data_IF_064685502868
#
_entry.id   IF_064685502868
#
_cell.length_a   1.000
_cell.length_b   1.000
_cell.length_c   1.000
_cell.angle_alpha   90.00
_cell.angle_beta   90.00
_cell.angle_gamma   90.00
#
_symmetry.space_group_name_H-M   'P 1'
#
loop_
_entity.id
_entity.type
_entity.pdbx_description
1 polymer ?
#
# COMPACT_ATOMS: atom_id res chain seq x y z
N UNK A 1 22.84 52.84 -16.05
CA UNK A 1 21.81 51.62 -15.87
C UNK A 1 22.23 50.31 -16.41
N UNK A 2 22.51 49.24 -15.06
CA UNK A 2 22.41 48.18 -15.49
C UNK A 2 22.78 47.39 -14.68
N UNK A 3 21.18 46.80 -14.07
CA UNK A 3 21.27 45.88 -12.66
C UNK A 3 20.40 44.49 -13.03
N UNK A 4 19.79 44.66 -14.15
CA UNK A 4 18.67 43.28 -14.74
C UNK A 4 19.14 42.20 -15.34
N UNK A 5 20.52 42.24 -15.44
CA UNK A 5 21.56 40.64 -16.13
C UNK A 5 21.73 39.52 -15.17
N UNK A 6 21.46 39.83 -13.67
CA UNK A 6 22.35 38.89 -13.05
C UNK A 6 21.15 37.84 -12.30
N UNK A 7 19.53 38.09 -12.32
CA UNK A 7 18.76 37.12 -12.38
C UNK A 7 18.49 35.99 -12.89
N UNK A 8 19.17 35.84 -14.21
CA UNK A 8 18.56 34.84 -15.30
C UNK A 8 19.57 33.82 -15.23
N UNK A 9 20.34 33.54 -14.42
CA UNK A 9 22.06 32.61 -14.17
C UNK A 9 21.04 31.50 -13.34
N UNK A 10 20.70 31.96 -12.30
CA UNK A 10 20.04 30.90 -11.00
C UNK A 10 19.50 30.08 -11.71
N UNK A 11 18.05 30.53 -12.05
CA UNK A 11 17.03 29.51 -12.57
C UNK A 11 17.55 28.32 -13.38
N UNK A 12 18.69 28.70 -14.22
CA UNK A 12 19.17 27.89 -14.87
C UNK A 12 19.32 26.36 -14.29
N UNK A 13 20.45 27.03 -13.42
CA UNK A 13 21.23 25.60 -12.26
C UNK A 13 20.59 24.88 -11.41
N UNK A 14 19.27 25.60 -10.72
CA UNK A 14 18.35 24.79 -10.33
C UNK A 14 17.37 23.59 -10.93
N UNK A 15 17.11 23.82 -12.07
CA UNK A 15 16.87 22.92 -13.32
C UNK A 15 17.69 21.64 -13.29
N UNK A 16 18.94 22.17 -13.85
CA UNK A 16 19.93 21.59 -14.20
C UNK A 16 20.36 20.36 -13.00
N UNK A 17 19.85 20.76 -11.69
CA UNK A 17 20.15 19.68 -10.88
C UNK A 17 18.93 18.79 -10.21
N UNK A 18 17.88 19.19 -10.82
CA UNK A 18 16.85 18.85 -10.67
C UNK A 18 17.08 17.10 -11.38
N UNK A 19 17.64 17.79 -12.71
CA UNK A 19 17.88 16.06 -13.74
C UNK A 19 19.30 15.60 -13.40
N UNK A 20 19.45 15.64 -11.75
CA UNK A 20 20.17 14.21 -11.58
C UNK A 20 19.52 12.88 -12.35
N UNK A 21 20.05 12.40 -13.05
CA UNK A 21 19.61 11.51 -13.89
C UNK A 21 19.37 10.08 -12.63
N UNK A 22 18.17 9.97 -12.12
CA UNK A 22 17.60 8.69 -12.21
C UNK A 22 17.88 7.39 -12.52
N UNK A 23 18.51 6.66 -12.48
CA UNK A 23 18.10 5.29 -12.57
C UNK A 23 17.26 5.13 -12.06
N UNK A 24 15.99 3.98 -13.44
CA UNK A 24 15.05 3.52 -12.78
C UNK A 24 15.30 2.10 -12.94
N UNK A 25 15.76 1.29 -11.62
CA UNK A 25 15.93 0.57 -11.45
C UNK A 25 15.21 -0.64 -11.77
N UNK A 26 15.20 -1.89 -12.12
CA UNK A 26 13.94 -2.61 -12.71
C UNK A 26 14.08 -3.80 -11.36
N UNK A 27 12.24 -3.70 -11.10
CA UNK A 27 11.51 -4.54 -10.26
C UNK A 27 12.11 -5.95 -9.86
N UNK A 28 12.53 -6.18 -8.82
CA UNK A 28 13.70 -7.56 -8.21
C UNK A 28 12.22 -7.87 -7.37
N UNK A 29 11.62 -9.25 -6.92
CA UNK A 29 10.86 -9.96 -5.98
C UNK A 29 11.57 -9.39 -4.76
N UNK A 30 12.73 -9.80 -4.69
CA UNK A 30 13.88 -9.45 -3.76
C UNK A 30 13.92 -7.54 -3.00
N UNK A 31 14.07 -7.22 -4.26
CA UNK A 31 14.22 -5.55 -3.80
C UNK A 31 13.02 -4.68 -3.62
N UNK A 32 11.73 -5.15 -4.40
CA UNK A 32 11.15 -4.29 -4.94
C UNK A 32 11.02 -2.69 -5.32
N UNK A 33 11.60 -2.57 -5.71
CA UNK A 33 12.41 -0.86 -6.31
C UNK A 33 10.81 -0.48 -7.06
N UNK A 34 10.42 0.83 -6.75
CA UNK A 34 9.62 1.02 -7.86
C UNK A 34 10.03 2.83 -8.08
N UNK A 35 9.79 3.40 -9.28
CA UNK A 35 9.46 4.81 -9.22
C UNK A 35 8.50 5.24 -9.13
N UNK A 36 8.45 6.61 -7.65
CA UNK A 36 7.77 7.70 -7.15
C UNK A 36 7.14 8.52 -8.16
N UNK A 37 6.27 8.73 -8.66
CA UNK A 37 6.01 9.86 -10.20
C UNK A 37 5.61 11.08 -9.08
N UNK A 38 6.30 11.80 -9.03
CA UNK A 38 5.71 12.79 -8.19
C UNK A 38 6.85 14.23 -8.36
N UNK A 39 6.60 15.55 -8.09
CA UNK A 39 6.77 16.90 -8.36
C UNK A 39 8.42 16.47 -8.38
N UNK A 40 8.98 15.44 -7.30
CA UNK A 40 10.39 15.26 -7.31
C UNK A 40 10.27 13.67 -7.40
N UNK A 41 10.91 13.00 -8.47
CA UNK A 41 10.67 11.39 -8.41
C UNK A 41 11.91 10.87 -7.80
N UNK A 42 11.67 10.18 -7.20
CA UNK A 42 12.34 9.30 -6.17
C UNK A 42 12.62 7.70 -6.25
N UNK A 43 13.55 6.65 -6.35
CA UNK A 43 13.29 5.21 -6.30
C UNK A 43 12.86 5.16 -4.57
N UNK A 44 11.78 4.36 -4.12
CA UNK A 44 11.46 3.26 -3.17
C UNK A 44 10.93 2.23 -3.40
N UNK A 45 11.28 1.30 -2.03
CA UNK A 45 10.92 0.17 -2.19
C UNK A 45 9.38 -0.34 -1.56
N UNK A 46 9.35 -2.04 -1.74
CA UNK A 46 7.81 -2.21 -1.02
C UNK A 46 6.67 -1.27 -0.89
N UNK A 47 6.25 -0.77 -2.38
CA UNK A 47 4.77 -0.40 -2.60
C UNK A 47 3.96 -0.68 -1.33
N UNK A 48 3.66 -0.24 -0.68
CA UNK A 48 2.40 -0.30 0.37
C UNK A 48 2.70 -1.85 0.99
N UNK A 49 4.06 -1.99 1.36
CA UNK A 49 4.50 -3.79 2.10
C UNK A 49 3.78 -4.20 3.06
N UNK A 50 3.21 -3.43 4.18
CA UNK A 50 1.95 -3.85 5.09
C UNK A 50 1.06 -3.94 4.49
N UNK A 51 0.34 -3.47 3.85
CA UNK A 51 -0.79 -3.66 3.40
C UNK A 51 -1.07 -4.97 2.49
N UNK A 52 0.04 -4.85 1.47
CA UNK A 52 0.54 -6.43 0.53
C UNK A 52 0.08 -7.41 1.41
N UNK A 53 1.34 -7.35 2.59
CA UNK A 53 1.42 -8.24 3.51
C UNK A 53 0.20 -9.08 3.83
N UNK A 54 -0.55 -7.91 3.88
CA UNK A 54 -1.73 -8.62 5.19
C UNK A 54 -2.80 -9.45 3.42
N UNK A 55 -3.25 -8.87 2.67
CA UNK A 55 -3.78 -9.36 1.58
C UNK A 55 -3.15 -10.69 0.42
N UNK A 56 -1.72 -10.83 0.73
CA UNK A 56 -0.60 -12.02 0.31
C UNK A 56 -1.40 -12.85 0.94
N UNK A 57 -0.79 -12.79 2.11
CA UNK A 57 -0.01 -13.42 3.45
C UNK A 57 -0.91 -14.02 4.27
N UNK A 58 -1.72 -12.89 5.04
CA UNK A 58 -2.34 -13.00 6.31
C UNK A 58 -4.04 -13.34 5.91
N UNK A 59 -4.73 -12.74 5.30
CA UNK A 59 -6.01 -13.06 4.97
C UNK A 59 -6.15 -14.43 4.31
N UNK A 60 -5.42 -14.31 3.22
CA UNK A 60 -5.74 -16.21 2.88
C UNK A 60 -5.46 -17.27 3.98
N UNK A 61 -4.80 -17.20 5.57
CA UNK A 61 -4.74 -17.69 6.03
C UNK A 61 -5.73 -17.78 6.91
N UNK A 62 -6.30 -16.71 7.19
CA UNK A 62 -7.46 -16.74 8.20
C UNK A 62 -9.15 -17.14 7.44
N UNK A 63 -9.02 -17.03 5.93
CA UNK A 63 -9.77 -17.63 5.15
C UNK A 63 -9.96 -18.81 5.07
N UNK A 64 -8.91 -19.65 5.41
CA UNK A 64 -9.06 -20.99 5.60
C UNK A 64 -9.45 -21.50 6.25
N UNK A 65 -10.77 -22.06 6.13
CA UNK A 65 -11.31 -22.98 7.12
C UNK A 65 -10.46 -24.18 8.07
N UNK A 66 -10.90 -24.11 9.27
CA UNK A 66 -10.15 -24.95 9.47
C UNK A 66 -9.66 -26.73 9.39
N UNK A 67 -9.51 -27.43 10.37
CA UNK A 67 -9.64 -29.01 10.13
C UNK A 67 -10.98 -29.46 9.10
N UNK A 68 -10.57 -30.50 8.53
CA UNK A 68 -12.06 -30.94 8.05
C UNK A 68 -13.40 -30.96 8.20
N UNK A 69 -13.55 -31.14 9.62
CA UNK A 69 -14.56 -31.45 10.65
C UNK A 69 -15.02 -30.06 11.04
N UNK A 70 -14.04 -28.86 10.94
CA UNK A 70 -14.51 -27.55 11.59
C UNK A 70 -15.69 -27.36 10.56
N UNK A 71 -16.88 -27.66 10.70
CA UNK A 71 -18.50 -27.08 10.28
C UNK A 71 -18.30 -25.42 9.73
N UNK A 72 -18.50 -25.16 8.99
CA UNK A 72 -19.31 -24.08 8.16
C UNK A 72 -19.50 -23.24 8.81
N UNK A 73 -20.59 -23.61 10.24
CA UNK A 73 -21.24 -22.54 11.41
C UNK A 73 -20.33 -22.78 12.41
N UNK A 74 -18.72 -23.11 12.77
CA UNK A 74 -18.30 -23.14 14.06
C UNK A 74 -18.22 -21.81 14.67
N UNK A 75 -18.73 -20.03 13.81
CA UNK A 75 -19.03 -19.22 14.48
C UNK A 75 -20.38 -18.76 14.58
N UNK A 76 -21.16 -19.81 14.73
CA UNK A 76 -22.45 -19.79 15.01
C UNK A 76 -22.97 -20.13 16.32
N UNK A 77 -23.42 -19.01 17.40
CA UNK A 77 -23.79 -19.57 19.11
C UNK A 77 -24.84 -20.60 18.47
N UNK A 78 -24.40 -21.63 19.58
CA UNK A 78 -25.89 -22.90 19.86
C UNK A 78 -27.11 -21.94 19.79
N UNK A 79 -26.97 -20.75 20.40
CA UNK A 79 -28.46 -20.53 20.91
C UNK A 79 -28.55 -19.04 20.27
N UNK A 80 -29.56 -18.73 20.02
CA UNK A 80 -29.98 -17.96 18.46
C UNK A 80 -30.55 -16.23 19.10
N UNK A 81 -30.23 -16.31 20.43
CA UNK A 81 -30.46 -14.67 21.13
C UNK A 81 -29.83 -13.68 20.17
N UNK A 82 -30.76 -12.64 20.03
CA UNK A 82 -29.91 -11.08 19.37
C UNK A 82 -28.98 -10.69 20.23
N UNK A 83 -28.84 -11.14 21.70
CA UNK A 83 -27.79 -10.36 22.90
C UNK A 83 -26.62 -10.90 22.94
N UNK A 84 -26.63 -11.97 22.08
CA UNK A 84 -24.94 -12.52 21.55
C UNK A 84 -24.21 -11.76 20.72
N UNK A 85 -25.01 -10.66 19.61
CA UNK A 85 -24.19 -9.81 18.80
C UNK A 85 -24.48 -8.42 18.91
N UNK A 86 -23.43 -8.00 18.63
CA UNK A 86 -23.55 -6.27 18.81
C UNK A 86 -23.78 -5.90 17.84
N UNK A 87 -25.16 -5.46 17.36
CA UNK A 87 -25.75 -4.52 16.36
C UNK A 87 -26.55 -5.14 15.78
N UNK A 88 -27.32 -4.67 15.03
CA UNK A 88 -28.58 -4.88 14.14
C UNK A 88 -28.47 -6.36 13.34
N UNK A 89 -28.76 -7.46 13.84
CA UNK A 89 -28.65 -8.61 13.26
C UNK A 89 -29.54 -9.13 12.39
N UNK A 90 -29.30 -9.27 11.07
CA UNK A 90 -29.88 -9.54 9.84
C UNK A 90 -31.09 -11.17 9.81
N UNK A 91 -31.98 -11.20 9.74
CA UNK A 91 -32.66 -12.52 9.69
C UNK A 91 -31.66 -13.49 8.51
N UNK A 92 -31.57 -14.45 8.87
CA UNK A 92 -30.78 -15.49 7.89
C UNK A 92 -32.43 -16.19 6.82
N UNK A 93 -31.50 -15.74 5.26
CA UNK A 93 -32.45 -16.20 4.76
C UNK A 93 -33.04 -18.23 4.28
#
# INVERSE_FOLDING_TARGET
>A
MNVKQVKTRQAGEDKARHRQSLYWEAFTPSTQFYLNVAQKPRLKSHYRGHRMAIWLNLIPQLHQPGDGDVSMRHHHFHERESYYYSGVVRPES
#
